data_IF_974562701927
#
_entry.id   IF_974562701927
#
_cell.length_a   1.000
_cell.length_b   1.000
_cell.length_c   1.000
_cell.angle_alpha   90.00
_cell.angle_beta   90.00
_cell.angle_gamma   90.00
#
_symmetry.space_group_name_H-M   'P 1'
#
loop_
_entity.id
_entity.type
_entity.pdbx_description
1 polymer ?
#
# COMPACT_ATOMS: atom_id res chain seq x y z
N UNK A 1 -24.48 21.01 34.55
CA UNK A 1 -25.55 20.80 34.36
C UNK A 1 -25.77 19.76 33.19
N UNK A 2 -26.09 18.14 33.31
CA UNK A 2 -27.22 18.12 31.99
C UNK A 2 -28.43 18.23 31.99
N UNK A 3 -29.21 19.13 30.86
CA UNK A 3 -30.70 19.10 30.36
C UNK A 3 -30.67 17.97 29.73
N UNK A 4 -32.22 16.88 30.49
CA UNK A 4 -32.58 16.27 29.98
C UNK A 4 -33.69 16.95 28.72
N UNK A 5 -34.01 16.64 27.49
CA UNK A 5 -34.17 17.15 26.35
C UNK A 5 -35.36 16.39 25.60
N UNK A 6 -36.45 15.75 26.56
CA UNK A 6 -36.92 14.46 26.04
C UNK A 6 -37.63 14.48 24.53
N UNK A 7 -37.85 15.60 24.56
CA UNK A 7 -38.29 16.05 22.72
C UNK A 7 -37.03 15.58 21.38
N UNK A 8 -36.24 15.34 21.77
CA UNK A 8 -35.06 14.94 20.88
C UNK A 8 -34.79 13.67 20.70
N UNK A 9 -35.55 12.62 21.07
CA UNK A 9 -35.80 11.26 20.61
C UNK A 9 -36.10 11.02 18.89
N UNK A 10 -36.71 11.62 18.37
CA UNK A 10 -37.18 10.94 17.23
C UNK A 10 -36.80 12.37 16.18
N UNK A 11 -35.54 12.72 16.23
CA UNK A 11 -34.14 13.56 15.57
C UNK A 11 -33.86 12.59 14.66
N UNK A 12 -34.18 12.10 13.66
CA UNK A 12 -33.51 11.31 12.61
C UNK A 12 -32.74 12.20 12.10
N UNK A 13 -31.04 11.68 12.19
CA UNK A 13 -29.76 12.55 12.12
C UNK A 13 -30.08 12.29 10.18
N UNK A 14 -29.93 13.84 9.43
CA UNK A 14 -29.91 13.68 8.46
C UNK A 14 -28.72 12.95 7.59
N UNK A 15 -29.16 11.82 6.71
CA UNK A 15 -28.37 11.57 6.12
C UNK A 15 -27.34 12.08 5.21
N UNK A 16 -25.93 12.20 5.36
CA UNK A 16 -25.19 12.93 4.68
C UNK A 16 -25.59 12.33 3.04
N UNK A 17 -25.47 13.51 2.34
CA UNK A 17 -25.17 13.51 0.67
C UNK A 17 -24.13 12.86 -0.15
N UNK A 18 -24.70 11.58 -0.24
CA UNK A 18 -22.92 10.85 -0.83
C UNK A 18 -22.71 11.56 -1.65
N UNK A 19 -21.89 12.14 -1.55
CA UNK A 19 -21.13 12.77 -2.63
C UNK A 19 -20.43 11.96 -3.98
N UNK A 20 -21.09 11.58 -5.09
CA UNK A 20 -20.52 10.45 -6.43
C UNK A 20 -19.16 11.22 -6.61
N UNK A 21 -17.89 9.66 -5.72
CA UNK A 21 -16.37 10.26 -6.00
C UNK A 21 -16.23 10.85 -7.90
N UNK A 22 -15.10 11.97 -7.59
CA UNK A 22 -14.87 12.58 -8.33
C UNK A 22 -13.80 11.36 -9.39
N UNK A 23 -13.71 11.06 -10.02
CA UNK A 23 -12.87 9.79 -10.83
C UNK A 23 -11.94 10.95 -11.98
N UNK A 24 -10.52 10.60 -11.98
CA UNK A 24 -10.06 11.41 -13.00
C UNK A 24 -9.77 10.60 -14.34
N UNK A 25 -10.49 11.06 -15.58
CA UNK A 25 -9.83 10.60 -16.59
C UNK A 25 -8.52 9.56 -16.89
N UNK A 26 -8.62 9.34 -17.89
CA UNK A 26 -7.00 8.62 -18.73
C UNK A 26 -5.82 9.79 -18.78
N UNK A 27 -6.75 10.31 -19.50
CA UNK A 27 -5.75 11.71 -19.77
C UNK A 27 -5.21 12.04 -18.86
N UNK A 28 -6.00 13.09 -17.94
CA UNK A 28 -5.32 13.92 -16.46
C UNK A 28 -4.45 12.59 -15.55
N UNK A 29 -5.05 11.61 -15.91
CA UNK A 29 -4.51 10.52 -14.43
C UNK A 29 -2.63 10.04 -15.50
N UNK A 30 -2.55 9.92 -16.63
CA UNK A 30 -1.14 9.81 -17.44
C UNK A 30 -0.81 11.39 -17.27
N UNK A 31 -1.21 12.69 -17.35
CA UNK A 31 -0.77 13.97 -17.24
C UNK A 31 -0.23 13.56 -15.63
N UNK A 32 -0.93 13.09 -14.59
CA UNK A 32 -0.74 13.47 -13.17
C UNK A 32 0.91 12.50 -13.25
N UNK A 33 0.63 11.48 -13.82
CA UNK A 33 1.72 10.43 -13.69
C UNK A 33 3.20 10.79 -14.20
N UNK A 34 2.84 12.08 -14.67
CA UNK A 34 4.46 12.42 -15.68
C UNK A 34 4.85 13.62 -14.85
N UNK A 35 3.93 14.34 -13.88
CA UNK A 35 4.89 15.11 -13.10
C UNK A 35 5.29 14.64 -11.93
N UNK A 36 5.13 13.42 -11.40
CA UNK A 36 5.20 12.24 -10.40
C UNK A 36 7.41 12.10 -11.09
N UNK A 37 7.64 11.78 -9.80
CA UNK A 37 8.85 11.36 -10.28
C UNK A 37 9.64 10.32 -9.20
N UNK A 38 10.10 9.15 -8.72
CA UNK A 38 10.92 8.41 -8.34
C UNK A 38 9.93 7.40 -7.05
N UNK A 39 9.70 7.15 -6.66
CA UNK A 39 9.48 6.50 -5.20
C UNK A 39 7.99 7.00 -5.76
N UNK A 40 7.37 8.00 -4.94
CA UNK A 40 5.87 8.71 -5.38
C UNK A 40 5.58 8.23 -6.46
N UNK A 41 5.92 8.16 -8.15
CA UNK A 41 5.80 7.94 -9.31
C UNK A 41 5.42 6.26 -8.92
N UNK A 42 6.14 5.75 -8.32
CA UNK A 42 6.24 4.44 -8.45
C UNK A 42 4.88 3.52 -7.70
N UNK A 43 4.46 4.30 -6.33
CA UNK A 43 3.43 4.40 -5.85
C UNK A 43 2.24 4.22 -6.57
N UNK A 44 1.93 5.71 -7.08
CA UNK A 44 1.19 6.41 -7.83
C UNK A 44 0.73 5.33 -8.97
N UNK A 45 1.25 4.41 -9.93
CA UNK A 45 1.51 3.64 -10.82
C UNK A 45 0.86 2.41 -10.19
N UNK A 46 1.22 2.08 -8.63
CA UNK A 46 0.98 0.65 -8.34
C UNK A 46 -0.45 1.19 -7.92
N UNK A 47 -1.05 2.45 -7.59
CA UNK A 47 -2.14 2.30 -6.68
C UNK A 47 -3.36 2.34 -8.08
N UNK A 48 -3.09 3.17 -8.73
CA UNK A 48 -3.86 3.51 -10.59
C UNK A 48 -3.69 1.21 -11.00
N UNK A 49 -2.39 0.98 -11.54
CA UNK A 49 -2.81 -0.07 -12.22
C UNK A 49 -2.54 -1.40 -11.35
N UNK A 50 -2.57 -1.48 -10.18
CA UNK A 50 -2.98 -2.46 -9.38
C UNK A 50 -4.17 -2.35 -8.31
N UNK A 51 -5.32 -1.64 -8.01
CA UNK A 51 -5.90 -1.13 -7.40
C UNK A 51 -5.94 -1.52 -5.51
N UNK A 52 -4.81 -0.69 -5.47
CA UNK A 52 -3.82 -1.23 -4.64
C UNK A 52 -4.63 0.19 -3.54
N UNK A 53 -4.83 0.06 -2.19
CA UNK A 53 -5.44 1.08 -1.50
C UNK A 53 -3.39 1.60 -1.37
N UNK A 54 -3.51 3.18 -0.59
CA UNK A 54 -2.35 3.90 -0.04
C UNK A 54 -1.74 2.69 1.36
N UNK A 55 -1.95 2.49 2.21
CA UNK A 55 -1.58 1.60 3.00
C UNK A 55 -0.83 -0.11 2.32
N UNK A 56 -1.90 -0.14 1.75
CA UNK A 56 -1.64 -1.85 1.01
C UNK A 56 -0.43 -1.15 -0.28
N UNK A 57 -0.14 -0.13 -0.38
CA UNK A 57 1.02 -0.27 -1.52
C UNK A 57 2.47 0.10 -0.42
N UNK A 58 1.94 1.00 0.67
CA UNK A 58 3.47 1.28 1.56
C UNK A 58 3.72 0.09 2.13
N UNK A 59 3.29 -0.57 2.76
CA UNK A 59 3.47 -1.68 3.27
C UNK A 59 3.54 -3.27 2.68
N UNK A 60 3.75 -3.21 1.01
CA UNK A 60 4.18 -3.93 0.22
C UNK A 60 5.70 -4.96 0.62
N UNK A 61 5.15 -5.93 0.48
CA UNK A 61 6.77 -6.29 0.75
C UNK A 61 7.41 -7.47 -0.53
N UNK A 62 8.63 -7.97 -0.58
CA UNK A 62 9.12 -8.02 -2.17
C UNK A 62 8.34 -9.25 -1.90
N UNK A 63 8.48 -10.64 -1.45
CA UNK A 63 7.72 -11.80 -1.17
C UNK A 63 6.55 -11.86 -1.80
N UNK A 64 5.64 -10.66 -1.64
CA UNK A 64 4.23 -10.63 -1.81
C UNK A 64 4.21 -10.09 -3.42
N UNK A 65 5.05 -9.79 -4.37
CA UNK A 65 5.54 -9.69 -5.65
C UNK A 65 5.60 -10.78 -6.11
N UNK A 66 4.78 -10.82 -7.35
CA UNK A 66 5.24 -12.42 -8.26
C UNK A 66 5.65 -11.64 -9.69
N UNK A 67 6.77 -11.42 -9.69
CA UNK A 67 7.15 -11.07 -11.15
C UNK A 67 7.06 -11.90 -12.51
N UNK A 68 6.97 -13.47 -12.05
CA UNK A 68 6.83 -14.92 -13.22
C UNK A 68 5.14 -14.29 -13.21
N UNK A 69 3.91 -14.31 -12.41
CA UNK A 69 3.08 -14.03 -13.03
C UNK A 69 2.09 -12.77 -13.30
N UNK A 70 3.29 -11.69 -12.99
CA UNK A 70 2.25 -10.02 -13.07
C UNK A 70 1.32 -10.26 -11.99
N UNK A 71 1.78 -10.65 -10.43
CA UNK A 71 0.49 -10.55 -9.51
C UNK A 71 1.32 -9.93 -8.32
N UNK A 72 0.55 -9.26 -7.50
CA UNK A 72 0.60 -8.80 -6.39
C UNK A 72 -0.18 -9.54 -5.20
N UNK A 73 0.37 -10.05 -4.17
CA UNK A 73 -0.67 -10.89 -2.79
C UNK A 73 -0.74 -9.41 -2.16
N UNK A 74 -1.96 -9.21 -1.86
CA UNK A 74 -2.24 -7.82 -0.46
C UNK A 74 -2.79 -9.13 0.46
N UNK A 75 -1.82 -9.12 1.49
CA UNK A 75 -2.35 -9.82 2.52
C UNK A 75 -3.28 -9.20 3.74
N UNK A 76 -3.82 -9.42 4.71
CA UNK A 76 -4.59 -8.53 5.07
C UNK A 76 -5.70 -7.42 4.97
N UNK A 77 -6.33 -8.17 3.59
CA UNK A 77 -7.04 -6.83 3.38
C UNK A 77 -8.33 -6.33 4.16
N UNK A 78 -9.52 -6.10 3.70
CA UNK A 78 -10.51 -5.95 4.29
C UNK A 78 -11.58 -7.41 4.98
N UNK A 79 -11.48 -7.29 6.47
CA UNK A 79 -12.16 -8.56 6.72
C UNK A 79 -10.84 -9.31 6.95
N UNK A 80 -9.80 -8.97 6.77
CA UNK A 80 -8.51 -10.33 7.43
C UNK A 80 -8.22 -11.13 6.16
N UNK A 81 -9.07 -10.84 4.66
CA UNK A 81 -8.49 -11.91 3.31
C UNK A 81 -7.77 -11.19 2.89
N UNK A 82 -6.69 -12.32 2.44
CA UNK A 82 -5.94 -12.08 1.18
C UNK A 82 -6.32 -11.89 0.07
N UNK A 83 -5.66 -11.13 -1.06
CA UNK A 83 -6.67 -11.18 -2.14
C UNK A 83 -5.17 -11.21 -2.77
N UNK A 84 -5.48 -11.43 -4.62
CA UNK A 84 -4.56 -11.36 -5.84
C UNK A 84 -4.87 -10.22 -6.33
N UNK A 85 -3.85 -9.49 -6.94
CA UNK A 85 -4.33 -8.30 -7.95
C UNK A 85 -3.09 -8.21 -8.54
N UNK A 86 -3.64 -7.40 -9.95
CA UNK A 86 -2.78 -7.17 -11.31
C UNK A 86 -1.27 -6.92 -10.66
N UNK A 87 0.16 -6.96 -11.20
CA UNK A 87 1.14 -6.15 -11.39
C UNK A 87 1.24 -5.62 -13.02
N UNK A 88 1.65 -4.33 -12.56
CA UNK A 88 1.75 -3.52 -14.03
C UNK A 88 3.03 -3.44 -14.30
N UNK A 89 3.00 -3.92 -15.68
CA UNK A 89 4.14 -4.26 -16.55
C UNK A 89 5.19 -2.84 -16.40
N UNK A 90 4.59 -1.47 -16.46
CA UNK A 90 5.10 -0.13 -16.00
C UNK A 90 6.28 -0.38 -15.09
N UNK A 91 5.44 -0.86 -13.91
CA UNK A 91 6.51 -0.59 -12.77
C UNK A 91 7.16 -1.59 -12.40
N UNK A 92 7.63 -2.94 -13.45
CA UNK A 92 8.43 -3.74 -12.96
C UNK A 92 9.73 -2.96 -13.05
N UNK A 93 10.00 -2.35 -14.47
CA UNK A 93 11.58 -1.88 -14.01
C UNK A 93 11.88 -0.60 -12.94
N UNK A 94 11.18 0.08 -12.46
CA UNK A 94 11.34 1.00 -10.72
C UNK A 94 11.37 -0.36 -10.01
N UNK A 95 10.07 -1.32 -10.11
CA UNK A 95 10.09 -1.93 -8.62
C UNK A 95 11.37 -2.74 -8.47
N UNK A 96 11.92 -3.17 -9.78
CA UNK A 96 13.38 -3.94 -9.84
C UNK A 96 15.00 -2.99 -9.01
N UNK A 97 14.60 -1.51 -9.44
CA UNK A 97 15.75 -0.71 -9.48
C UNK A 97 15.39 -0.06 -7.57
N UNK A 98 13.94 -0.31 -7.08
CA UNK A 98 13.84 0.13 -5.64
C UNK A 98 13.88 -1.37 -4.60
N UNK A 99 13.98 -2.63 -5.57
CA UNK A 99 14.29 -3.64 -4.09
C UNK A 99 15.93 -3.71 -4.29
N UNK A 100 16.72 -3.73 -5.03
CA UNK A 100 18.45 -3.56 -5.42
C UNK A 100 18.75 -1.90 -4.42
N UNK A 101 17.87 -1.02 -4.48
CA UNK A 101 18.43 0.35 -3.18
C UNK A 101 18.00 0.02 -2.33
N UNK A 102 16.40 -0.71 -1.76
CA UNK A 102 16.63 -1.09 0.05
C UNK A 102 17.55 -2.37 0.01
N UNK A 103 18.15 -3.51 -0.86
CA UNK A 103 18.71 -4.33 -0.51
C UNK A 103 20.22 -4.13 -0.20
N UNK A 104 20.38 -2.71 -1.32
CA UNK A 104 22.26 -2.39 -0.03
C UNK A 104 21.90 -1.22 0.66
N UNK A 105 20.45 -0.86 1.20
CA UNK A 105 20.25 -0.36 2.48
C UNK A 105 20.26 -1.09 3.66
N UNK A 106 20.02 -2.68 3.41
CA UNK A 106 19.67 -3.00 4.30
C UNK A 106 21.06 -3.97 4.93
N UNK A 107 22.48 -4.07 3.92
CA UNK A 107 23.00 -4.75 4.09
C UNK A 107 24.39 -3.59 4.90
N UNK A 108 24.18 -2.73 4.33
CA UNK A 108 24.66 -1.58 5.15
C UNK A 108 24.39 -0.90 6.73
N UNK A 109 22.72 -1.43 6.70
CA UNK A 109 22.04 -1.43 8.34
C UNK A 109 22.58 -2.83 8.97
N UNK A 110 22.64 -3.93 8.48
CA UNK A 110 22.81 -4.90 8.77
C UNK A 110 24.77 -4.87 9.15
N UNK A 111 25.76 -4.42 8.72
CA UNK A 111 26.83 -4.12 9.07
C UNK A 111 27.20 -3.28 10.14
N UNK A 112 25.80 -2.28 10.62
CA UNK A 112 25.81 -1.73 11.63
C UNK A 112 25.05 -1.99 12.73
N UNK A 113 24.97 -3.56 12.71
CA UNK A 113 24.30 -4.24 13.66
C UNK A 113 22.66 -3.51 13.88
N UNK A 114 22.19 -2.71 12.76
CA UNK A 114 20.91 -2.26 12.64
C UNK A 114 19.74 -3.04 11.80
N UNK A 115 20.26 -3.97 11.32
CA UNK A 115 19.53 -4.78 10.55
C UNK A 115 17.79 -5.38 10.96
N UNK A 116 17.19 -4.64 11.61
CA UNK A 116 16.18 -5.42 12.37
C UNK A 116 15.20 -4.62 11.45
N UNK A 117 14.12 -5.55 11.40
CA UNK A 117 12.86 -5.66 10.67
C UNK A 117 11.78 -5.95 10.94
N UNK A 118 10.51 -5.05 11.24
CA UNK A 118 9.38 -5.68 11.88
C UNK A 118 8.36 -6.62 11.20
N UNK A 119 8.41 -8.06 11.41
CA UNK A 119 8.22 -9.06 10.63
C UNK A 119 6.04 -8.61 11.33
N UNK A 120 5.27 -8.94 9.90
CA UNK A 120 3.69 -9.21 10.16
C UNK A 120 3.81 -10.76 11.17
N UNK A 121 2.55 -10.79 11.58
CA UNK A 121 1.93 -11.53 12.47
C UNK A 121 2.48 -13.41 12.34
N UNK A 122 3.27 -14.48 13.05
CA UNK A 122 3.56 -15.67 12.88
C UNK A 122 4.98 -16.13 12.51
N UNK A 123 5.76 -14.62 12.09
CA UNK A 123 7.37 -14.89 11.66
C UNK A 123 7.58 -14.00 13.82
N UNK A 124 7.08 -14.11 14.37
CA UNK A 124 7.75 -13.26 15.64
C UNK A 124 8.95 -14.68 16.34
N UNK A 125 9.18 -15.00 15.49
CA UNK A 125 10.84 -15.70 16.34
C UNK A 125 11.79 -14.49 15.43
N UNK A 126 12.42 -13.68 16.48
CA UNK A 126 13.34 -12.98 16.63
C UNK A 126 14.66 -13.87 15.33
N UNK A 127 14.76 -13.51 14.45
CA UNK A 127 15.78 -14.12 13.61
C UNK A 127 16.13 -12.94 12.61
N UNK A 128 17.54 -12.82 12.77
CA UNK A 128 18.46 -11.93 11.79
C UNK A 128 17.41 -12.08 10.04
N UNK A 129 17.26 -11.41 9.41
CA UNK A 129 16.78 -11.46 8.08
C UNK A 129 17.60 -12.49 7.04
N UNK A 130 16.69 -13.20 7.18
CA UNK A 130 17.54 -14.52 5.81
C UNK A 130 18.70 -14.05 5.04
N UNK A 131 19.82 -14.41 5.03
CA UNK A 131 21.03 -13.97 3.82
C UNK A 131 20.40 -14.65 2.67
N UNK A 132 20.42 -13.95 1.86
CA UNK A 132 20.20 -14.50 0.59
C UNK A 132 21.60 -15.30 0.13
#
# INVERSE_FOLDING_TARGET
MKQDLPWLEDVVRAKPKQRVPVVLTREETAALLRELDGTPQLVAVLLYGSGLRLFEAMQLRVKDIDFSANQIVVRCGKGGKDRRTMLPARAIPALREQIEFVRRQHEQDVARGAGYVALPDAMSVRTRAPRA
#
